data_IF_239150986945
#
_entry.id   IF_239150986945
#
_cell.length_a   1.000
_cell.length_b   1.000
_cell.length_c   1.000
_cell.angle_alpha   90.00
_cell.angle_beta   90.00
_cell.angle_gamma   90.00
#
_symmetry.space_group_name_H-M   'P 1'
#
loop_
_entity.id
_entity.type
_entity.pdbx_description
1 polymer ?
#
# COMPACT_ATOMS: atom_id res chain seq x y z
N UNK A 1 -20.28 -11.02 0.43
CA UNK A 1 -19.63 -11.99 1.78
C UNK A 1 -19.66 -13.67 1.49
N UNK A 2 -21.17 -13.87 0.97
CA UNK A 2 -21.19 -15.78 0.68
C UNK A 2 -20.16 -15.97 -0.30
N UNK A 3 -20.42 -14.93 -1.49
CA UNK A 3 -19.41 -15.19 -2.82
C UNK A 3 -18.16 -15.30 -2.80
N UNK A 4 -17.46 -13.94 -1.55
CA UNK A 4 -15.90 -13.44 -2.23
C UNK A 4 -15.10 -14.24 -0.72
N UNK A 5 -15.68 -14.32 0.43
CA UNK A 5 -14.96 -14.12 1.41
C UNK A 5 -14.11 -15.34 1.63
N UNK A 6 -13.27 -15.31 1.96
CA UNK A 6 -12.07 -16.41 1.92
C UNK A 6 -12.26 -17.72 2.58
N UNK A 7 -13.09 -17.41 3.95
CA UNK A 7 -13.77 -18.50 5.00
C UNK A 7 -15.45 -18.57 4.56
N UNK A 8 -15.87 -19.26 3.85
CA UNK A 8 -16.94 -19.68 3.26
C UNK A 8 -18.00 -19.58 4.49
N UNK A 9 -17.95 -20.07 6.18
CA UNK A 9 -18.51 -20.55 6.97
C UNK A 9 -19.00 -19.12 7.72
N UNK A 10 -17.89 -18.29 7.99
CA UNK A 10 -17.78 -16.97 8.67
C UNK A 10 -18.48 -15.81 7.73
N UNK A 11 -18.47 -15.77 6.37
CA UNK A 11 -18.79 -15.42 5.05
C UNK A 11 -20.62 -15.33 5.53
N UNK A 12 -21.06 -16.95 5.46
CA UNK A 12 -22.28 -17.00 5.64
C UNK A 12 -22.99 -16.78 6.73
N UNK A 13 -22.18 -16.69 8.42
CA UNK A 13 -22.63 -16.19 9.25
C UNK A 13 -22.98 -14.84 9.23
N UNK A 14 -21.76 -13.87 8.67
CA UNK A 14 -21.79 -12.19 8.61
C UNK A 14 -23.16 -12.13 8.15
N UNK A 15 -23.12 -12.85 6.52
CA UNK A 15 -24.34 -12.57 5.61
C UNK A 15 -25.76 -12.93 6.67
N UNK A 16 -25.95 -13.90 7.48
CA UNK A 16 -27.46 -14.18 7.77
C UNK A 16 -27.26 -13.28 9.32
N UNK A 17 -26.31 -12.63 10.34
CA UNK A 17 -26.76 -11.90 10.83
C UNK A 17 -27.13 -10.55 10.21
N UNK A 18 -26.51 -9.96 9.13
CA UNK A 18 -26.78 -8.95 8.09
C UNK A 18 -28.26 -8.82 8.00
N UNK A 19 -28.45 -9.85 7.41
CA UNK A 19 -29.55 -10.66 6.44
C UNK A 19 -31.24 -10.65 7.94
N UNK A 20 -30.53 -11.29 9.08
CA UNK A 20 -31.43 -10.98 10.23
C UNK A 20 -31.85 -9.34 10.72
N UNK A 21 -30.65 -8.61 10.97
CA UNK A 21 -30.57 -7.00 11.06
C UNK A 21 -31.66 -6.29 10.40
N UNK A 22 -31.60 -6.75 8.82
CA UNK A 22 -32.44 -6.11 8.20
C UNK A 22 -34.12 -6.61 8.05
N UNK A 23 -34.39 -7.48 8.85
CA UNK A 23 -35.43 -8.31 8.97
C UNK A 23 -36.11 -7.94 10.17
N UNK A 24 -35.51 -7.02 11.38
CA UNK A 24 -35.74 -6.61 12.67
C UNK A 24 -36.09 -5.10 12.22
N UNK A 25 -35.34 -4.50 11.12
CA UNK A 25 -35.28 -3.63 10.60
C UNK A 25 -34.72 -2.88 11.37
N UNK A 26 -32.89 -3.07 12.02
CA UNK A 26 -31.94 -2.24 12.36
C UNK A 26 -31.40 -1.34 11.44
N UNK A 27 -31.67 -1.24 10.18
CA UNK A 27 -31.44 0.04 9.18
C UNK A 27 -32.30 0.74 9.13
N UNK A 28 -33.75 0.64 9.19
CA UNK A 28 -35.08 1.60 9.20
C UNK A 28 -34.68 2.93 9.28
N UNK A 29 -33.62 3.28 10.84
CA UNK A 29 -33.28 4.48 10.83
C UNK A 29 -32.11 5.32 10.16
N UNK A 30 -31.67 4.91 9.37
CA UNK A 30 -29.95 4.90 8.74
C UNK A 30 -30.28 5.86 7.54
N UNK A 31 -30.19 7.09 7.67
CA UNK A 31 -30.15 8.51 7.04
C UNK A 31 -29.19 8.55 5.82
N UNK A 32 -27.88 8.19 5.72
CA UNK A 32 -26.84 8.40 4.99
C UNK A 32 -26.66 7.12 4.53
N UNK A 33 -25.45 7.07 2.94
CA UNK A 33 -24.78 5.96 2.90
C UNK A 33 -23.44 5.34 4.05
N UNK A 34 -22.80 6.79 4.28
CA UNK A 34 -21.66 6.29 5.37
C UNK A 34 -22.04 5.80 6.97
N UNK A 35 -23.67 5.96 7.28
CA UNK A 35 -24.16 5.29 8.67
C UNK A 35 -24.25 4.05 8.09
N UNK A 36 -24.59 3.47 6.92
CA UNK A 36 -25.10 2.11 7.01
C UNK A 36 -23.54 1.35 6.64
N UNK A 37 -22.47 1.85 5.57
CA UNK A 37 -20.86 1.58 5.97
C UNK A 37 -21.13 1.01 7.26
N UNK A 38 -20.62 1.91 7.72
CA UNK A 38 -20.32 1.61 9.11
C UNK A 38 -20.86 0.81 9.69
N UNK A 39 -21.90 0.81 9.92
CA UNK A 39 -22.75 -0.57 10.35
C UNK A 39 -22.55 -1.72 9.86
N UNK A 40 -22.67 -1.96 8.68
CA UNK A 40 -22.16 -3.07 7.53
C UNK A 40 -20.72 -3.27 8.34
N UNK A 41 -19.95 -2.64 8.19
CA UNK A 41 -18.36 -2.60 9.00
C UNK A 41 -18.30 -3.70 10.29
N UNK A 42 -19.08 -2.56 10.90
CA UNK A 42 -19.20 -3.39 12.54
C UNK A 42 -19.32 -4.80 12.64
N UNK A 43 -20.91 -4.88 11.81
CA UNK A 43 -21.76 -6.33 12.15
C UNK A 43 -20.54 -7.35 11.28
N UNK A 44 -19.75 -6.98 10.38
CA UNK A 44 -18.86 -8.18 9.69
C UNK A 44 -17.01 -8.33 10.54
N UNK A 45 -17.08 -7.13 11.11
CA UNK A 45 -15.87 -7.31 11.92
C UNK A 45 -16.22 -8.01 13.32
N UNK A 46 -17.45 -7.95 13.71
CA UNK A 46 -17.50 -8.05 14.99
C UNK A 46 -17.55 -9.88 14.94
N UNK A 47 -18.07 -10.14 14.02
CA UNK A 47 -17.66 -11.92 13.69
C UNK A 47 -16.20 -12.56 12.73
N UNK A 48 -15.71 -11.89 11.87
CA UNK A 48 -14.47 -12.39 11.23
C UNK A 48 -13.27 -11.84 12.46
N UNK A 49 -13.00 -10.74 12.88
CA UNK A 49 -11.99 -9.77 13.45
C UNK A 49 -11.00 -9.86 12.58
N UNK A 50 -11.32 -9.74 10.72
CA UNK A 50 -10.65 -9.69 9.97
C UNK A 50 -10.22 -8.15 9.46
N UNK A 51 -9.05 -7.63 9.90
CA UNK A 51 -8.68 -6.03 9.86
C UNK A 51 -8.51 -5.73 8.29
N UNK A 52 -8.34 -6.53 7.48
CA UNK A 52 -8.94 -5.91 5.71
C UNK A 52 -10.47 -5.65 5.74
N UNK A 53 -11.31 -6.44 6.47
CA UNK A 53 -12.54 -6.41 5.94
C UNK A 53 -13.46 -4.93 6.17
N UNK A 54 -13.50 -4.48 5.34
CA UNK A 54 -13.83 -2.55 5.59
C UNK A 54 -15.82 -2.60 4.63
N UNK A 55 -16.48 -2.05 5.36
CA UNK A 55 -17.64 -1.32 4.42
C UNK A 55 -17.40 0.61 4.12
N UNK A 56 -17.36 0.85 2.76
CA UNK A 56 -16.88 2.01 2.74
C UNK A 56 -17.83 2.92 1.75
N UNK A 57 -18.13 4.13 1.89
CA UNK A 57 -18.84 5.17 1.61
C UNK A 57 -18.03 5.85 0.57
N UNK A 58 -18.06 5.95 -0.75
CA UNK A 58 -17.97 6.96 -1.59
C UNK A 58 -17.96 8.40 -1.19
N UNK A 59 -17.29 9.56 -1.04
CA UNK A 59 -17.62 10.77 -0.63
C UNK A 59 -18.03 11.12 0.73
N UNK A 60 -18.23 9.93 1.50
CA UNK A 60 -18.25 10.03 2.93
C UNK A 60 -16.62 11.25 3.42
N UNK A 61 -16.73 12.04 4.14
CA UNK A 61 -15.86 13.15 4.66
C UNK A 61 -14.90 11.94 5.21
N UNK A 62 -13.58 12.74 4.82
CA UNK A 62 -12.53 11.88 5.86
C UNK A 62 -12.54 12.14 6.98
N UNK A 63 -12.20 10.68 7.21
CA UNK A 63 -12.20 11.21 9.36
C UNK A 63 -11.17 11.78 9.54
N UNK A 64 -12.24 12.63 10.70
CA UNK A 64 -11.46 13.49 11.60
C UNK A 64 -9.99 13.42 12.15
N UNK A 65 -9.00 14.23 11.72
CA UNK A 65 -7.49 14.14 11.81
C UNK A 65 -7.07 14.37 10.55
N UNK A 66 -6.07 15.00 11.15
CA UNK A 66 -5.29 15.44 9.84
C UNK A 66 -4.78 14.30 8.78
N UNK A 67 -4.72 14.21 7.72
CA UNK A 67 -4.11 12.99 7.07
C UNK A 67 -2.48 13.10 7.38
N UNK A 68 -2.26 11.72 7.53
CA UNK A 68 -0.75 11.51 7.52
C UNK A 68 -0.10 11.79 6.41
N UNK A 69 0.52 13.05 6.35
CA UNK A 69 1.22 13.08 4.93
C UNK A 69 2.12 12.22 4.84
N UNK A 70 1.74 11.67 3.67
CA UNK A 70 2.90 10.26 2.84
C UNK A 70 4.07 11.08 2.55
N UNK A 71 5.30 10.42 3.07
CA UNK A 71 6.53 11.07 2.78
C UNK A 71 6.74 10.69 1.47
N UNK A 72 7.35 11.62 0.35
CA UNK A 72 7.63 11.35 -0.78
C UNK A 72 8.62 9.98 -1.12
N UNK A 73 8.10 9.27 -1.84
CA UNK A 73 8.44 7.78 -2.09
C UNK A 73 8.72 8.01 -3.30
N UNK A 74 9.46 6.60 -4.14
CA UNK A 74 9.02 6.21 -5.47
C UNK A 74 9.61 5.06 -5.32
N UNK A 75 8.32 4.51 -6.33
CA UNK A 75 7.40 3.15 -5.82
C UNK A 75 7.70 2.08 -4.44
N UNK A 76 7.41 3.28 -3.51
CA UNK A 76 6.98 2.97 -2.03
C UNK A 76 8.75 2.74 -1.32
N UNK A 77 9.46 3.27 -2.09
CA UNK A 77 11.16 3.51 -1.05
C UNK A 77 11.47 4.96 -1.10
N UNK A 78 11.90 5.30 0.02
CA UNK A 78 11.83 6.99 0.12
C UNK A 78 12.72 7.46 0.34
N UNK A 79 13.96 6.69 0.84
CA UNK A 79 15.46 6.83 0.77
C UNK A 79 16.17 5.38 0.63
N UNK A 80 17.94 5.63 0.19
CA UNK A 80 18.40 4.31 0.78
C UNK A 80 19.78 5.65 1.14
N UNK A 81 20.57 4.81 2.07
CA UNK A 81 21.56 5.82 2.76
C UNK A 81 23.13 4.15 3.25
N UNK A 82 24.15 5.16 2.72
CA UNK A 82 25.31 4.45 3.23
C UNK A 82 25.53 5.28 4.50
N UNK A 83 25.38 3.88 5.80
CA UNK A 83 26.04 5.07 7.35
C UNK A 83 27.52 4.39 7.41
N UNK A 84 28.07 5.15 8.74
CA UNK A 84 29.53 5.05 9.07
C UNK A 84 29.76 3.82 8.54
N UNK A 85 31.04 3.14 9.14
CA UNK A 85 31.49 2.10 9.17
C UNK A 85 30.83 0.75 7.44
N UNK A 86 29.92 1.06 6.97
CA UNK A 86 29.43 0.01 5.55
C UNK A 86 28.35 -0.49 6.02
N UNK A 87 27.49 0.39 6.87
CA UNK A 87 25.85 -0.17 7.07
C UNK A 87 25.17 0.67 5.61
N UNK A 88 24.52 -0.25 5.64
CA UNK A 88 23.40 -0.28 4.52
C UNK A 88 22.55 0.18 5.18
N UNK A 89 21.18 1.64 4.67
CA UNK A 89 19.55 2.10 5.46
C UNK A 89 19.19 1.82 4.31
N UNK A 90 17.73 1.15 4.43
CA UNK A 90 16.50 1.26 3.13
C UNK A 90 15.00 1.40 3.50
N UNK A 91 14.41 2.82 3.36
CA UNK A 91 13.11 2.82 3.93
C UNK A 91 12.21 2.79 2.95
N UNK A 92 11.40 1.25 3.14
CA UNK A 92 9.97 1.20 2.28
C UNK A 92 9.13 1.17 3.13
N UNK A 93 8.27 2.26 2.59
CA UNK A 93 6.74 2.88 3.24
C UNK A 93 5.88 2.04 2.42
N UNK A 94 5.61 0.95 1.20
CA UNK A 94 4.80 0.67 1.05
C UNK A 94 5.59 -0.52 -0.37
N UNK A 95 4.63 -1.05 -0.82
CA UNK A 95 4.93 -2.57 -1.57
C UNK A 95 4.10 -2.10 -2.99
N UNK A 96 4.13 -1.08 -3.71
CA UNK A 96 3.17 -1.13 -5.21
C UNK A 96 3.99 -2.29 -6.15
N UNK A 97 2.81 -2.56 -6.87
CA UNK A 97 3.04 -3.24 -8.09
C UNK A 97 4.24 -3.85 -8.43
N UNK A 98 4.85 -4.88 -8.63
CA UNK A 98 6.39 -5.02 -8.90
C UNK A 98 6.84 -4.34 -10.32
N UNK A 99 5.63 -4.87 -11.24
CA UNK A 99 6.28 -4.07 -12.65
C UNK A 99 6.38 -2.33 -12.32
N UNK A 100 6.17 -1.60 -11.35
CA UNK A 100 6.62 -0.41 -10.64
C UNK A 100 7.58 -0.13 -9.88
N UNK A 101 7.63 -0.97 -8.72
CA UNK A 101 8.46 -1.40 -7.95
C UNK A 101 10.54 -1.36 -8.05
N UNK A 102 9.98 -2.67 -9.28
CA UNK A 102 11.72 -3.72 -9.35
C UNK A 102 12.66 -2.83 -9.59
N UNK A 103 12.45 -1.91 -10.77
CA UNK A 103 13.75 -0.86 -11.27
C UNK A 103 13.63 -0.08 -9.98
N UNK A 104 13.34 0.54 -8.65
CA UNK A 104 13.23 1.01 -7.89
C UNK A 104 14.10 0.51 -6.74
N UNK A 105 13.91 -0.73 -6.38
CA UNK A 105 14.36 -1.87 -5.87
C UNK A 105 15.72 -2.34 -6.01
N UNK A 106 16.05 -2.58 -7.53
CA UNK A 106 16.98 -2.62 -7.88
C UNK A 106 18.27 -1.43 -7.93
N UNK A 107 17.77 -0.37 -8.17
CA UNK A 107 18.68 0.52 -7.82
C UNK A 107 19.07 1.19 -6.64
N UNK A 108 17.94 1.36 -5.68
CA UNK A 108 18.37 1.46 -4.08
C UNK A 108 19.05 0.20 -3.38
N UNK A 109 18.79 -0.93 -3.98
CA UNK A 109 19.80 -2.11 -3.44
C UNK A 109 20.99 -2.17 -3.83
N UNK A 110 21.23 -2.12 -5.40
CA UNK A 110 22.68 -2.23 -5.98
C UNK A 110 23.55 -1.14 -5.18
N UNK A 111 23.17 0.40 -4.95
CA UNK A 111 24.12 1.19 -4.57
C UNK A 111 24.06 1.31 -3.16
N UNK A 112 23.40 -0.19 -2.47
CA UNK A 112 23.96 -0.36 -1.41
C UNK A 112 24.21 -1.41 -1.24
N UNK A 113 25.36 -2.23 -2.36
CA UNK A 113 25.99 -3.10 -2.45
C UNK A 113 27.56 -2.99 -1.65
N UNK A 114 28.14 -3.90 -1.42
CA UNK A 114 29.27 -4.16 -0.29
C UNK A 114 29.06 -3.59 0.79
N UNK A 115 27.35 -3.05 2.02
CA UNK A 115 27.66 -3.07 2.97
C UNK A 115 27.75 -4.33 3.78
N UNK A 116 27.99 -4.28 4.67
CA UNK A 116 28.47 -5.11 5.86
C UNK A 116 27.10 -5.53 6.44
N UNK A 117 26.31 -4.97 6.58
CA UNK A 117 24.70 -4.65 7.69
C UNK A 117 24.09 -4.30 6.98
N UNK A 118 23.00 -4.71 6.71
CA UNK A 118 21.24 -4.09 6.70
C UNK A 118 20.72 -3.90 6.93
N UNK A 119 20.36 -2.29 7.92
CA UNK A 119 18.41 -2.29 8.21
C UNK A 119 17.39 -1.97 6.91
N UNK A 120 16.58 -2.91 7.30
CA UNK A 120 15.81 -2.22 6.25
C UNK A 120 14.14 -1.31 7.24
N UNK A 121 14.25 -0.09 7.09
CA UNK A 121 12.52 -0.05 8.05
C UNK A 121 11.54 0.18 6.78
N UNK A 122 10.33 -0.90 7.85
CA UNK A 122 9.28 -0.91 7.30
C UNK A 122 8.19 -0.64 7.97
N UNK A 123 8.96 0.42 9.44
CA UNK A 123 8.00 1.08 10.32
C UNK A 123 6.38 1.51 9.92
N UNK A 124 6.79 2.32 8.58
CA UNK A 124 5.27 3.20 8.29
C UNK A 124 5.02 2.44 7.15
N UNK A 125 5.18 1.32 6.45
CA UNK A 125 4.44 0.41 5.68
C UNK A 125 3.45 -0.28 5.83
N UNK A 126 2.76 0.33 5.06
CA UNK A 126 0.82 -0.09 5.23
C UNK A 126 0.57 -0.99 4.25
N UNK A 127 1.49 -1.66 3.15
CA UNK A 127 1.24 -3.13 2.72
C UNK A 127 1.62 -2.99 0.83
N UNK A 128 0.95 -3.44 0.24
CA UNK A 128 0.99 -3.42 -0.85
C UNK A 128 1.22 -5.17 -1.62
N UNK A 129 1.45 -5.17 -2.74
CA UNK A 129 1.98 -6.11 -3.78
C UNK A 129 2.45 -7.54 -3.23
N UNK A 130 1.98 -8.95 -2.94
CA UNK A 130 2.59 -9.53 -2.41
C UNK A 130 4.38 -9.85 -3.53
N UNK A 131 3.99 -9.78 -4.87
CA UNK A 131 5.06 -9.88 -5.82
C UNK A 131 6.60 -9.38 -5.51
N UNK A 132 5.91 -8.19 -5.37
CA UNK A 132 7.01 -6.82 -4.74
C UNK A 132 7.35 -6.94 -3.72
N UNK A 133 6.72 -7.74 -2.15
CA UNK A 133 7.48 -8.14 -1.49
C UNK A 133 8.13 -9.37 -1.54
N UNK A 134 8.08 -10.21 -2.25
CA UNK A 134 8.82 -11.38 -2.59
C UNK A 134 10.34 -11.09 -3.23
N UNK A 135 9.96 -10.19 -4.06
CA UNK A 135 10.96 -9.48 -4.70
C UNK A 135 12.33 -9.05 -3.90
N UNK A 136 11.90 -7.75 -2.79
CA UNK A 136 12.46 -7.64 -1.84
C UNK A 136 13.18 -8.71 -1.29
N UNK A 137 12.60 -9.49 -0.75
CA UNK A 137 12.95 -10.99 -0.09
C UNK A 137 13.79 -11.34 -1.11
N UNK A 138 13.66 -11.47 -2.43
CA UNK A 138 14.85 -12.23 -3.26
C UNK A 138 16.30 -11.74 -2.80
N UNK A 139 16.86 -10.42 -2.40
CA UNK A 139 17.68 -9.81 -2.67
C UNK A 139 18.38 -10.55 -0.98
N UNK A 140 17.78 -11.11 -0.40
CA UNK A 140 18.45 -11.84 0.42
C UNK A 140 18.72 -12.76 1.19
N UNK A 141 17.87 -13.81 0.38
CA UNK A 141 18.05 -15.14 -0.03
C UNK A 141 18.39 -15.73 -1.14
N UNK A 142 18.75 -16.93 -1.46
CA UNK A 142 19.18 -18.09 -2.52
C UNK A 142 17.72 -17.77 -3.36
N UNK A 143 17.83 -17.50 -4.58
CA UNK A 143 16.95 -17.95 -5.90
C UNK A 143 16.39 -19.64 -5.55
N UNK A 144 15.03 -19.33 -5.69
CA UNK A 144 13.76 -20.62 -6.20
C UNK A 144 13.77 -20.65 -4.01
N UNK A 145 13.42 -19.92 -3.86
CA UNK A 145 13.17 -20.72 -2.35
C UNK A 145 11.35 -19.82 -2.06
N UNK A 146 10.83 -20.97 -1.26
CA UNK A 146 9.74 -20.71 -1.01
C UNK A 146 9.54 -19.30 -0.52
N UNK A 147 8.45 -18.20 -0.54
CA UNK A 147 8.74 -17.47 0.52
C UNK A 147 7.12 -17.29 1.02
N UNK A 148 6.25 -17.10 0.56
CA UNK A 148 4.70 -16.90 0.81
C UNK A 148 3.67 -17.66 0.33
N UNK A 149 2.98 -18.13 0.58
CA UNK A 149 1.55 -18.55 -0.75
C UNK A 149 0.49 -17.97 -0.30
N UNK A 150 -0.37 -17.15 -1.01
CA UNK A 150 -1.86 -16.60 -1.10
C UNK A 150 -2.68 -17.52 -1.78
N UNK A 151 -3.77 -18.09 -0.73
CA UNK A 151 -4.89 -19.03 -0.91
C UNK A 151 -5.72 -18.31 -1.13
N UNK A 152 -6.75 -18.38 -2.31
CA UNK A 152 -7.80 -17.20 -2.32
C UNK A 152 -8.71 -18.20 -2.98
N UNK A 153 -9.99 -17.88 -2.79
CA UNK A 153 -11.32 -18.48 -2.84
C UNK A 153 -11.92 -18.11 -3.97
N UNK A 154 -12.20 -19.25 -5.12
CA UNK A 154 -12.87 -18.77 -6.63
C UNK A 154 -14.64 -18.24 -6.11
N UNK A 155 -14.72 -17.15 -6.58
CA UNK A 155 -16.15 -16.37 -6.35
C UNK A 155 -17.27 -17.19 -6.51
N UNK A 156 -17.89 -17.63 -5.90
CA UNK A 156 -19.11 -18.14 -5.26
C UNK A 156 -18.86 -19.98 -5.21
N UNK A 157 -17.46 -20.35 -5.36
CA UNK A 157 -17.56 -21.63 -5.28
C UNK A 157 -16.42 -22.10 -3.75
N UNK A 158 -16.29 -23.22 -3.38
CA UNK A 158 -15.47 -23.65 -2.44
C UNK A 158 -14.68 -24.23 -3.02
N UNK A 159 -14.19 -23.63 -3.94
CA UNK A 159 -12.96 -24.38 -4.59
C UNK A 159 -11.44 -23.22 -3.85
N UNK A 160 -10.60 -23.46 -3.66
CA UNK A 160 -9.21 -22.68 -3.45
C UNK A 160 -8.10 -22.55 -4.54
N UNK A 161 -7.76 -21.64 -5.25
CA UNK A 161 -6.19 -21.82 -5.51
C UNK A 161 -5.15 -21.13 -5.04
N UNK A 162 -4.12 -21.27 -5.44
CA UNK A 162 -3.19 -21.17 -4.91
C UNK A 162 -1.63 -20.42 -5.57
N UNK A 163 -1.59 -19.10 -5.24
CA UNK A 163 -0.41 -18.74 -5.97
C UNK A 163 0.92 -18.77 -4.97
N UNK A 164 1.90 -19.04 -5.10
CA UNK A 164 3.03 -19.70 -4.40
C UNK A 164 3.96 -17.97 -5.32
N UNK A 165 4.68 -17.68 -4.20
CA UNK A 165 5.77 -16.93 -4.51
C UNK A 165 7.21 -17.08 -3.89
N UNK A 166 7.95 -17.37 -4.83
CA UNK A 166 9.31 -17.94 -4.60
C UNK A 166 11.07 -16.59 -4.97
N UNK A 167 11.49 -16.70 -4.22
CA UNK A 167 12.78 -15.72 -4.45
C UNK A 167 13.48 -15.85 -6.11
N UNK A 168 13.76 -15.04 -6.71
CA UNK A 168 14.36 -14.39 -7.77
C UNK A 168 15.69 -14.07 -7.98
N UNK A 169 16.10 -14.48 -8.87
CA UNK A 169 17.75 -13.37 -8.84
C UNK A 169 17.57 -12.56 -8.77
N UNK A 170 18.50 -11.23 -8.55
CA UNK A 170 18.46 -9.93 -8.17
C UNK A 170 19.45 -9.72 -8.67
N UNK A 171 20.01 -8.22 -8.95
CA UNK A 171 21.36 -7.79 -9.62
C UNK A 171 22.24 -7.51 -8.70
N UNK A 172 22.14 -7.39 -7.51
CA UNK A 172 23.29 -7.54 -6.22
C UNK A 172 22.45 -8.61 -5.67
N UNK A 173 22.96 -9.34 -4.22
CA UNK A 173 22.91 -9.86 -3.09
C UNK A 173 23.24 -9.62 -1.88
N UNK A 174 22.69 -9.79 -0.76
CA UNK A 174 22.38 -9.44 0.11
C UNK A 174 22.84 -11.02 1.56
N UNK A 175 23.23 -12.08 0.99
CA UNK A 175 22.44 -13.64 1.59
C UNK A 175 23.49 -13.64 2.49
N UNK A 176 24.89 -13.50 2.90
CA UNK A 176 25.55 -13.46 3.74
C UNK A 176 26.01 -11.83 5.08
N UNK A 177 24.89 -11.04 4.48
CA UNK A 177 25.13 -9.94 5.51
C UNK A 177 23.85 -9.96 6.51
N UNK A 178 24.70 -9.28 7.40
CA UNK A 178 23.34 -9.36 8.77
C UNK A 178 22.06 -8.22 8.25
N UNK A 179 21.08 -8.44 8.79
CA UNK A 179 19.72 -7.70 8.35
C UNK A 179 18.63 -7.99 9.59
N UNK A 180 18.78 -6.48 9.67
CA UNK A 180 17.56 -5.82 10.34
C UNK A 180 16.72 -5.02 10.14
N UNK A 181 15.35 -5.86 10.40
CA UNK A 181 14.11 -5.11 10.38
C UNK A 181 13.47 -4.41 11.23
N UNK A 182 12.76 -2.98 10.94
CA UNK A 182 12.29 -2.16 11.53
C UNK A 182 10.93 -2.11 11.66
N UNK A 183 10.24 -2.57 12.92
CA UNK A 183 8.39 -2.41 12.64
C UNK A 183 7.99 -1.61 13.72
N UNK A 184 6.85 -1.59 13.58
CA UNK A 184 6.02 -0.22 14.14
C UNK A 184 4.55 -1.30 14.17
N UNK A 185 3.33 -0.84 15.33
CA UNK A 185 2.12 -0.71 15.12
C UNK A 185 1.05 -0.39 13.61
N UNK A 186 2.34 0.61 12.95
CA UNK A 186 1.62 1.36 11.57
C UNK A 186 1.99 0.01 10.62
N UNK A 187 3.30 -1.06 10.92
CA UNK A 187 3.30 -1.87 9.55
C UNK A 187 2.20 -2.99 9.41
N UNK A 188 1.53 -2.81 8.23
CA UNK A 188 0.03 -3.50 7.96
C UNK A 188 0.38 -4.11 6.64
N UNK A 189 -0.68 -5.62 6.57
CA UNK A 189 -0.24 -6.39 4.76
C UNK A 189 0.83 -6.88 4.85
N UNK A 190 1.13 -5.86 3.46
CA UNK A 190 2.85 -6.55 3.09
C UNK A 190 4.12 -6.21 3.61
N UNK A 191 3.60 -5.04 4.25
CA UNK A 191 4.70 -4.80 5.60
C UNK A 191 5.36 -5.75 6.46
N UNK A 192 4.06 -6.47 7.24
CA UNK A 192 3.68 -7.63 7.63
C UNK A 192 4.48 -8.68 7.46
N UNK A 193 4.09 -9.36 5.76
CA UNK A 193 4.13 -10.35 5.08
C UNK A 193 5.81 -10.15 4.99
N UNK A 194 6.73 -8.90 4.62
CA UNK A 194 7.98 -8.96 4.00
C UNK A 194 8.24 -9.49 5.61
N UNK A 195 7.92 -8.64 6.77
CA UNK A 195 8.69 -8.93 8.21
C UNK A 195 8.12 -10.30 8.48
N UNK A 196 6.96 -11.17 8.45
CA UNK A 196 6.87 -12.23 9.22
C UNK A 196 8.02 -13.58 8.28
N UNK A 197 8.28 -12.99 6.54
CA UNK A 197 8.78 -13.89 6.15
C UNK A 197 10.09 -14.13 6.21
N UNK A 198 10.83 -12.75 6.18
CA UNK A 198 12.16 -13.13 6.69
C UNK A 198 12.90 -13.29 8.28
N UNK A 199 11.53 -13.46 9.00
CA UNK A 199 11.63 -14.01 10.49
C UNK A 199 11.16 -15.06 10.04
N UNK A 200 10.97 -16.14 9.67
CA UNK A 200 10.24 -17.38 9.28
C UNK A 200 11.74 -18.14 8.54
N UNK A 201 12.49 -17.26 7.44
CA UNK A 201 13.39 -17.64 6.88
C UNK A 201 14.52 -17.38 7.78
N UNK A 202 14.49 -17.04 8.41
CA UNK A 202 15.57 -16.46 10.17
C UNK A 202 16.83 -16.19 9.70
N UNK A 203 16.29 -14.81 8.17
CA UNK A 203 17.19 -14.49 7.47
C UNK A 203 17.21 -13.01 8.67
N UNK A 204 16.24 -12.32 9.09
CA UNK A 204 16.13 -10.80 9.23
C UNK A 204 15.82 -11.38 10.90
N UNK A 205 17.01 -10.03 11.95
CA UNK A 205 16.33 -9.70 13.43
C UNK A 205 15.65 -8.56 13.11
N UNK A 206 14.03 -8.67 14.02
CA UNK A 206 12.94 -8.02 13.62
C UNK A 206 13.07 -7.19 15.12
N UNK A 207 12.98 -5.27 14.81
CA UNK A 207 12.98 -4.59 15.97
C UNK A 207 12.06 -3.89 15.69
N UNK A 208 11.48 -3.71 17.05
CA UNK A 208 10.67 -2.70 17.35
C UNK A 208 9.28 -3.15 17.84
N UNK A 209 8.46 -3.15 17.41
CA UNK A 209 6.43 -2.90 17.85
C UNK A 209 6.56 -4.58 17.08
N UNK A 210 4.99 -4.82 17.51
CA UNK A 210 4.14 -5.90 17.32
C UNK A 210 3.13 -4.87 16.17
N UNK A 211 3.56 -5.70 15.23
CA UNK A 211 3.00 -5.11 13.79
C UNK A 211 1.02 -4.90 13.53
N UNK A 212 0.14 -4.68 12.91
CA UNK A 212 -1.15 -4.14 13.13
C UNK A 212 -1.74 -5.48 12.93
N UNK A 213 -1.24 -6.46 12.18
CA UNK A 213 -2.25 -7.19 12.39
C UNK A 213 -3.35 -7.83 11.00
N UNK A 214 -2.98 -7.30 9.66
CA UNK A 214 -4.19 -7.27 9.01
C UNK A 214 -2.88 -8.51 7.66
N UNK A 215 -3.49 -9.84 7.59
CA UNK A 215 -2.82 -10.84 6.33
C UNK A 215 -3.43 -11.20 4.90
N UNK A 216 -4.88 -10.57 5.30
CA UNK A 216 -5.99 -11.37 4.32
C UNK A 216 -5.89 -9.94 2.86
N UNK A 217 -5.28 -10.70 1.95
CA UNK A 217 -5.51 -10.07 0.31
C UNK A 217 -6.82 -9.73 0.28
N UNK A 218 -7.36 -8.57 0.09
CA UNK A 218 -8.95 -7.77 -0.15
C UNK A 218 -8.94 -7.11 -1.20
N UNK A 219 -10.53 -7.54 -1.54
CA UNK A 219 -10.84 -6.92 -3.03
C UNK A 219 -12.40 -6.10 -2.81
N UNK A 220 -12.18 -4.92 -3.39
CA UNK A 220 -13.59 -3.92 -3.88
C UNK A 220 -14.72 -4.48 -4.37
N UNK A 221 -15.76 -4.57 -3.98
CA UNK A 221 -17.22 -5.29 -4.10
C UNK A 221 -18.26 -3.77 -3.86
N UNK A 222 -18.32 -3.52 -5.54
CA UNK A 222 -19.75 -2.69 -5.33
C UNK A 222 -20.86 -3.51 -4.95
N UNK A 223 -21.54 -2.68 -4.12
CA UNK A 223 -22.57 -3.24 -3.46
C UNK A 223 -24.04 -1.90 -3.65
N UNK A 224 -23.77 -1.19 -4.39
CA UNK A 224 -24.52 -0.17 -4.74
C UNK A 224 -24.43 1.40 -4.10
N UNK A 225 -25.49 2.46 -4.78
CA UNK A 225 -25.59 3.47 -3.67
C UNK A 225 -24.60 4.09 -3.21
N UNK A 226 -23.02 4.10 -4.10
CA UNK A 226 -21.83 4.57 -3.90
C UNK A 226 -21.23 3.68 -2.37
N UNK A 227 -21.61 3.14 -2.24
CA UNK A 227 -21.30 1.78 -1.19
C UNK A 227 -20.26 1.06 -1.98
N UNK A 228 -19.04 0.49 -1.64
CA UNK A 228 -18.12 -0.68 -1.79
C UNK A 228 -17.93 -1.14 -0.53
N UNK A 229 -17.81 -2.83 -0.56
CA UNK A 229 -16.85 -3.58 0.51
C UNK A 229 -16.30 -3.92 0.01
N UNK A 230 -15.03 -3.86 0.70
CA UNK A 230 -13.51 -4.49 0.78
C UNK A 230 -13.48 -5.80 1.14
N UNK A 231 -13.76 -6.98 0.11
CA UNK A 231 -13.75 -8.10 1.02
C UNK A 231 -12.86 -9.14 0.43
N UNK A 232 -11.89 -9.38 2.05
CA UNK A 232 -11.08 -10.87 2.17
C UNK A 232 -11.46 -11.52 0.90
N UNK A 233 -10.82 -12.10 -0.08
CA UNK A 233 -11.11 -13.23 -0.90
C UNK A 233 -9.65 -13.97 -0.42
N UNK A 234 -8.36 -13.84 -0.21
CA UNK A 234 -7.62 -14.56 -0.06
C UNK A 234 -6.73 -14.59 1.82
N UNK A 235 -6.02 -15.53 1.63
CA UNK A 235 -5.49 -16.01 3.16
C UNK A 235 -4.19 -15.81 2.36
N UNK A 236 -2.98 -15.03 3.07
CA UNK A 236 -1.66 -15.68 3.35
C UNK A 236 -1.20 -16.84 3.78
N UNK A 237 -0.16 -17.78 3.91
CA UNK A 237 -0.27 -19.35 4.35
C UNK A 237 0.84 -19.18 4.03
N UNK A 238 2.22 -19.21 4.84
CA UNK A 238 3.82 -19.17 4.77
C UNK A 238 4.26 -20.73 4.54
N UNK A 239 4.81 -21.34 3.74
CA UNK A 239 5.53 -22.68 3.62
C UNK A 239 5.88 -23.07 4.72
N UNK A 240 6.84 -22.60 5.47
CA UNK A 240 7.57 -22.61 6.88
C UNK A 240 6.50 -23.03 7.87
N UNK A 241 6.03 -21.67 8.13
CA UNK A 241 5.09 -21.42 9.28
C UNK A 241 3.86 -22.97 9.26
N UNK A 242 3.01 -22.33 8.54
CA UNK A 242 1.77 -23.30 8.06
C UNK A 242 0.94 -22.20 8.56
N UNK A 243 1.11 -20.65 8.80
CA UNK A 243 0.35 -20.11 9.64
C UNK A 243 0.22 -18.46 9.13
N UNK A 244 -0.68 -17.45 9.58
CA UNK A 244 -0.63 -16.41 9.04
C UNK A 244 -0.49 -15.36 10.29
N UNK A 245 -0.33 -14.30 10.47
CA UNK A 245 -0.23 -13.01 11.16
C UNK A 245 -1.99 -12.65 10.90
N UNK A 246 -2.87 -12.78 10.91
CA UNK A 246 -4.00 -12.18 10.84
C UNK A 246 -4.12 -11.99 12.23
N UNK A 247 -4.74 -10.93 12.79
CA UNK A 247 -5.44 -10.62 13.98
C UNK A 247 -4.07 -10.23 15.17
N UNK A 248 -3.07 -11.06 15.30
CA UNK A 248 -1.82 -10.93 16.02
C UNK A 248 -0.60 -10.22 15.76
N UNK A 249 -0.35 -10.01 14.52
CA UNK A 249 0.71 -8.68 13.83
C UNK A 249 1.60 -10.08 13.55
N UNK A 250 3.45 -9.33 13.54
CA UNK A 250 4.30 -9.95 13.99
C UNK A 250 4.68 -9.22 14.91
N UNK A 251 5.56 -10.81 15.76
CA UNK A 251 6.39 -9.99 17.10
C UNK A 251 7.72 -10.09 16.90
N UNK A 252 8.33 -8.99 17.05
CA UNK A 252 9.69 -8.67 16.95
C UNK A 252 10.49 -9.66 17.73
N UNK A 253 11.96 -9.84 17.13
CA UNK A 253 12.72 -10.35 18.12
C UNK A 253 13.14 -9.18 19.07
N UNK A 254 13.24 -8.64 19.03
CA UNK A 254 13.86 -7.30 20.03
C UNK A 254 12.55 -6.20 19.96
N UNK A 255 11.74 -6.67 21.26
CA UNK A 255 10.20 -5.32 21.43
C UNK A 255 11.29 -4.33 22.09
N UNK A 256 10.82 -3.04 21.14
CA UNK A 256 11.44 -1.77 21.67
C UNK A 256 10.09 -0.70 21.37
N UNK A 257 9.50 0.59 21.58
CA UNK A 257 9.30 1.31 21.20
C UNK A 257 9.66 1.39 19.66
N UNK A 258 8.51 1.97 19.07
CA UNK A 258 9.09 1.74 17.03
C UNK A 258 10.11 3.27 17.43
N UNK A 259 9.98 4.37 17.96
CA UNK A 259 10.56 5.16 17.92
C UNK A 259 12.27 5.29 18.64
N UNK A 260 12.39 4.06 19.00
CA UNK A 260 13.86 3.16 19.60
C UNK A 260 14.48 2.38 18.68
N UNK A 261 13.61 1.51 17.88
CA UNK A 261 13.81 0.91 16.73
C UNK A 261 15.61 1.16 15.98
N UNK A 262 15.02 1.96 15.83
CA UNK A 262 16.59 2.74 15.12
C UNK A 262 17.73 2.50 15.45
N UNK A 263 17.43 3.39 17.02
CA UNK A 263 19.11 3.10 18.21
C UNK A 263 19.15 1.83 18.36
N UNK A 264 18.37 0.94 18.54
CA UNK A 264 18.66 -0.88 18.44
C UNK A 264 19.11 -1.59 17.52
N UNK A 265 18.86 -0.96 16.46
CA UNK A 265 19.61 -1.58 15.50
C UNK A 265 20.58 -1.49 14.86
N UNK A 266 21.06 0.32 15.08
CA UNK A 266 22.29 0.74 14.77
C UNK A 266 23.09 0.56 16.15
N UNK A 267 22.88 -0.24 17.18
CA UNK A 267 23.68 -0.56 18.30
C UNK A 267 24.39 -1.83 17.59
N UNK A 268 23.36 -2.40 17.45
CA UNK A 268 23.52 -4.10 16.81
C UNK A 268 24.23 -4.29 15.49
N UNK A 269 24.55 -3.16 14.90
CA UNK A 269 25.24 -2.92 13.42
C UNK A 269 26.45 -2.31 14.25
N UNK A 270 26.54 -1.97 15.49
CA UNK A 270 27.55 -1.88 15.48
C UNK A 270 28.28 -0.30 15.44
N UNK A 271 27.22 0.65 15.79
CA UNK A 271 26.76 2.10 15.49
C UNK A 271 26.84 2.55 16.32
N UNK A 272 26.78 4.22 16.80
CA UNK A 272 26.27 4.92 17.65
C UNK A 272 24.56 5.05 17.54
N UNK A 273 23.39 4.89 18.57
CA UNK A 273 22.17 4.93 18.21
C UNK A 273 21.98 6.42 17.72
N UNK A 274 21.22 6.58 17.11
CA UNK A 274 19.89 7.58 17.01
C UNK A 274 19.09 7.87 17.00
N UNK A 275 17.90 8.92 17.29
CA UNK A 275 16.99 8.48 17.01
C UNK A 275 16.41 8.96 15.38
N UNK A 276 16.81 9.62 14.86
CA UNK A 276 16.13 9.68 13.47
C UNK A 276 17.36 10.05 12.09
N UNK A 277 17.27 8.82 11.31
CA UNK A 277 18.30 8.47 10.28
C UNK A 277 18.99 9.64 10.18
N UNK A 278 18.75 10.59 9.34
CA UNK A 278 19.57 11.85 8.70
C UNK A 278 20.27 12.02 9.92
N UNK A 279 20.71 12.15 10.89
CA UNK A 279 21.91 11.81 12.28
C UNK A 279 22.92 10.58 11.65
N UNK A 280 22.66 9.55 10.90
CA UNK A 280 23.36 8.65 10.99
C UNK A 280 23.69 8.75 9.55
N UNK A 281 22.93 9.27 8.64
CA UNK A 281 23.53 9.00 6.92
C UNK A 281 24.73 9.39 7.14
N UNK A 282 25.46 9.12 6.14
CA UNK A 282 26.91 9.64 5.92
C UNK A 282 26.95 10.25 4.14
N UNK A 283 25.84 9.38 3.51
CA UNK A 283 25.60 9.55 2.01
C UNK A 283 24.57 9.31 2.01
N UNK A 284 23.31 9.84 1.47
CA UNK A 284 22.16 9.57 0.79
C UNK A 284 22.32 8.97 -0.60
N UNK A 285 22.64 7.38 -0.83
CA UNK A 285 22.80 7.01 -2.36
C UNK A 285 21.39 6.93 -3.01
N UNK A 286 20.48 6.58 -2.76
CA UNK A 286 19.01 7.48 -3.26
C UNK A 286 18.38 7.71 -2.37
N UNK A 287 17.38 8.09 -3.53
CA UNK A 287 16.02 9.14 -3.31
C UNK A 287 14.71 9.81 -4.43
N UNK A 288 13.83 10.53 -3.69
CA UNK A 288 12.90 9.95 -4.94
C UNK A 288 13.19 10.95 -6.00
N UNK A 289 12.91 10.34 -7.26
CA UNK A 289 13.12 11.32 -8.25
C UNK A 289 12.40 12.88 -8.18
N UNK A 290 13.21 13.90 -8.84
CA UNK A 290 12.85 15.43 -8.44
C UNK A 290 11.78 15.88 -9.91
N UNK A 291 11.96 14.81 -11.26
CA UNK A 291 11.42 15.12 -12.39
C UNK A 291 10.28 14.30 -12.73
N UNK A 292 9.07 14.98 -13.26
CA UNK A 292 7.86 13.64 -13.47
C UNK A 292 8.76 12.41 -14.71
N UNK A 293 7.71 11.37 -14.53
CA UNK A 293 8.02 10.20 -15.17
C UNK A 293 7.52 10.68 -16.84
N UNK A 294 8.06 9.87 -17.66
CA UNK A 294 8.10 10.74 -19.02
C UNK A 294 6.53 10.57 -19.88
N UNK A 295 6.08 11.31 -20.21
CA UNK A 295 4.81 11.30 -21.03
C UNK A 295 3.50 11.43 -19.34
N UNK A 296 3.52 11.74 -18.39
CA UNK A 296 2.77 11.70 -17.18
C UNK A 296 1.69 12.86 -17.45
N UNK A 297 2.14 14.23 -17.28
CA UNK A 297 1.85 15.31 -17.67
C UNK A 297 1.07 14.92 -18.98
N UNK A 298 1.42 15.11 -19.80
CA UNK A 298 0.49 14.62 -20.91
C UNK A 298 -0.75 14.17 -20.88
N UNK A 299 -0.63 12.94 -19.75
CA UNK A 299 -1.72 11.73 -19.57
C UNK A 299 -2.95 12.14 -18.77
N UNK A 300 -2.17 13.28 -17.81
CA UNK A 300 -2.77 14.10 -17.08
C UNK A 300 -3.76 15.02 -17.83
N UNK A 301 -3.35 15.63 -17.84
CA UNK A 301 -3.72 16.45 -19.24
C UNK A 301 -5.02 16.10 -20.00
N UNK A 302 -4.68 14.90 -20.45
CA UNK A 302 -5.61 14.29 -21.75
C UNK A 302 -6.67 13.83 -21.05
N UNK A 303 -6.13 13.42 -19.74
CA UNK A 303 -7.46 13.05 -18.76
C UNK A 303 -8.57 14.10 -18.26
N UNK A 304 -7.87 15.05 -17.75
CA UNK A 304 -8.60 16.76 -17.15
C UNK A 304 -9.33 16.83 -18.13
N UNK A 305 -8.95 17.36 -19.71
CA UNK A 305 -9.39 17.70 -21.33
C UNK A 305 -10.60 16.49 -21.75
N UNK A 306 -10.60 15.24 -21.00
CA UNK A 306 -11.66 14.42 -21.52
C UNK A 306 -12.66 14.60 -20.84
N UNK A 307 -12.42 14.50 -19.11
CA UNK A 307 -13.66 15.15 -18.57
C UNK A 307 -14.36 16.17 -18.86
N UNK A 308 -13.45 17.34 -18.75
CA UNK A 308 -14.39 18.47 -18.59
C UNK A 308 -14.87 18.65 -20.14
N UNK A 309 -14.27 18.09 -21.17
CA UNK A 309 -15.38 17.96 -22.35
C UNK A 309 -16.58 17.21 -22.83
N UNK A 310 -16.60 15.98 -21.52
CA UNK A 310 -17.50 14.94 -21.41
C UNK A 310 -17.18 13.57 -22.63
N UNK A 311 -15.67 13.99 -23.09
CA UNK A 311 -15.27 12.99 -24.03
C UNK A 311 -15.34 11.10 -22.63
N UNK A 312 -14.99 10.38 -24.21
CA UNK A 312 -14.81 9.37 -23.10
C UNK A 312 -13.23 8.64 -22.62
N UNK A 313 -13.08 8.38 -21.48
CA UNK A 313 -11.83 8.46 -21.04
C UNK A 313 -11.27 6.76 -21.57
N UNK A 314 -12.16 5.86 -22.20
CA UNK A 314 -11.76 4.18 -22.81
C UNK A 314 -10.42 4.53 -23.29
N UNK A 315 -9.51 3.99 -22.66
CA UNK A 315 -7.96 4.15 -23.64
C UNK A 315 -7.05 4.91 -23.14
N UNK A 316 -7.55 5.93 -21.99
CA UNK A 316 -6.70 6.90 -21.57
C UNK A 316 -6.63 6.00 -19.94
N UNK A 317 -7.11 5.49 -19.50
CA UNK A 317 -7.15 4.73 -18.64
C UNK A 317 -6.91 2.98 -18.96
N UNK A 318 -6.41 2.50 -17.81
CA UNK A 318 -6.79 1.11 -18.07
C UNK A 318 -8.04 0.50 -17.87
N UNK A 319 -8.48 -0.47 -19.01
CA UNK A 319 -9.94 -1.36 -18.38
C UNK A 319 -10.22 -1.81 -17.21
N UNK A 320 -9.46 -2.28 -16.44
CA UNK A 320 -9.65 -2.98 -15.10
C UNK A 320 -10.35 -1.58 -14.46
N UNK A 321 -9.99 -0.63 -14.33
CA UNK A 321 -10.38 0.89 -13.74
C UNK A 321 -11.62 1.64 -14.80
N UNK A 322 -11.84 0.98 -15.78
CA UNK A 322 -12.94 2.18 -16.31
C UNK A 322 -13.87 2.37 -15.63
N UNK A 323 -14.67 1.01 -15.21
CA UNK A 323 -15.85 0.82 -14.56
C UNK A 323 -15.99 1.79 -13.52
N UNK A 324 -15.27 1.91 -12.07
CA UNK A 324 -14.61 2.93 -11.24
C UNK A 324 -14.62 4.06 -11.37
N UNK A 325 -13.81 4.50 -12.60
CA UNK A 325 -13.52 5.56 -12.84
C UNK A 325 -15.09 6.57 -14.04
N UNK A 326 -15.84 5.83 -14.13
CA UNK A 326 -16.68 6.16 -15.19
C UNK A 326 -18.22 6.30 -13.71
N UNK A 327 -18.38 5.56 -12.54
CA UNK A 327 -19.22 5.74 -11.26
C UNK A 327 -18.60 6.96 -10.59
N UNK A 328 -17.38 7.66 -10.82
CA UNK A 328 -17.14 9.01 -10.05
C UNK A 328 -17.15 10.22 -11.45
N UNK A 329 -17.02 9.83 -12.46
CA UNK A 329 -17.01 10.70 -13.52
C UNK A 329 -18.08 12.20 -13.42
N UNK A 330 -19.19 11.93 -12.63
CA UNK A 330 -20.38 13.20 -13.01
C UNK A 330 -20.17 14.08 -11.61
N UNK A 331 -19.55 13.62 -10.47
CA UNK A 331 -19.13 14.28 -9.60
C UNK A 331 -17.66 15.26 -10.17
N UNK A 332 -16.97 14.14 -10.44
CA UNK A 332 -15.55 14.77 -10.61
C UNK A 332 -15.32 16.12 -12.01
N UNK A 333 -16.38 16.07 -12.63
CA UNK A 333 -17.22 16.89 -13.66
C UNK A 333 -17.49 18.13 -12.87
N UNK A 334 -18.46 18.15 -12.19
CA UNK A 334 -18.72 18.94 -11.15
C UNK A 334 -17.83 19.98 -10.90
N UNK A 335 -17.35 18.97 -10.36
CA UNK A 335 -16.05 19.99 -9.26
C UNK A 335 -15.06 20.35 -10.70
N UNK A 336 -14.56 20.03 -11.64
CA UNK A 336 -13.39 20.86 -12.61
C UNK A 336 -14.57 21.86 -13.29
N UNK A 337 -15.68 21.77 -13.22
CA UNK A 337 -16.40 22.69 -13.97
C UNK A 337 -16.33 24.42 -12.97
N UNK A 338 -16.23 23.88 -11.34
CA UNK A 338 -16.43 24.99 -10.66
C UNK A 338 -15.23 25.42 -10.21
N UNK A 339 -14.05 24.94 -10.69
CA UNK A 339 -12.54 25.17 -10.87
C UNK A 339 -12.04 25.92 -12.51
N UNK A 340 -13.25 26.02 -13.39
CA UNK A 340 -12.81 26.49 -14.68
C UNK A 340 -11.11 25.98 -15.66
N UNK A 341 -11.44 26.84 -16.50
CA UNK A 341 -9.88 26.36 -16.76
C UNK A 341 -8.38 25.82 -16.58
N UNK A 342 -8.11 24.67 -16.20
CA UNK A 342 -6.72 24.47 -16.33
C UNK A 342 -5.51 25.48 -16.62
N UNK A 343 -4.77 26.53 -15.70
CA UNK A 343 -3.90 27.30 -16.24
C UNK A 343 -2.47 26.63 -16.78
N UNK A 344 -2.58 25.82 -15.33
CA UNK A 344 -1.01 25.19 -15.57
C UNK A 344 -1.04 23.81 -14.64
N UNK A 345 -0.06 23.18 -14.54
CA UNK A 345 0.51 21.62 -13.77
C UNK A 345 1.75 21.38 -13.58
N UNK A 346 2.17 21.74 -12.64
CA UNK A 346 3.97 21.74 -12.51
C UNK A 346 3.89 20.35 -11.76
N UNK A 347 4.82 19.74 -11.98
CA UNK A 347 5.44 18.65 -11.49
C UNK A 347 5.80 18.70 -9.45
N UNK A 348 4.92 18.22 -8.69
CA UNK A 348 5.26 18.58 -6.90
C UNK A 348 6.43 17.45 -6.61
N UNK A 349 6.06 16.28 -6.67
CA UNK A 349 6.99 14.70 -6.26
C UNK A 349 6.48 13.94 -6.26
N UNK A 350 6.96 12.43 -6.46
CA UNK A 350 6.20 11.34 -6.80
C UNK A 350 5.75 10.67 -5.80
N UNK A 351 4.72 10.26 -5.95
CA UNK A 351 3.80 9.67 -4.50
C UNK A 351 4.56 8.48 -3.77
N UNK A 352 3.77 7.86 -3.07
CA UNK A 352 4.05 6.72 -2.55
C UNK A 352 3.72 5.47 -2.72
N UNK A 353 3.05 5.26 -4.07
CA UNK A 353 2.95 4.20 -4.88
C UNK A 353 3.22 4.51 -6.47
N UNK A 354 4.39 5.76 -6.32
CA UNK A 354 5.32 5.73 -7.58
C UNK A 354 4.43 6.64 -9.01
N UNK A 355 3.43 7.41 -8.48
CA UNK A 355 2.90 7.79 -9.58
C UNK A 355 3.44 9.43 -9.81
N UNK A 356 2.87 10.56 -9.72
CA UNK A 356 3.70 11.67 -10.28
C UNK A 356 2.37 12.52 -10.02
N UNK A 357 2.92 13.23 -8.53
CA UNK A 357 1.88 14.28 -8.51
C UNK A 357 1.96 15.66 -8.74
N UNK A 358 0.73 16.33 -9.33
CA UNK A 358 1.01 17.46 -9.77
C UNK A 358 -0.09 18.59 -8.85
N UNK A 359 0.62 19.93 -8.94
CA UNK A 359 -0.23 20.73 -8.56
C UNK A 359 -0.24 21.84 -9.73
N UNK A 360 -1.91 21.87 -9.30
CA UNK A 360 -2.93 22.56 -10.80
C UNK A 360 -3.28 23.28 -10.33
N UNK A 361 -3.37 24.30 -11.14
CA UNK A 361 -4.06 25.71 -11.01
C UNK A 361 -5.00 25.90 -11.95
N UNK A 362 -5.86 25.99 -11.84
CA UNK A 362 -7.10 26.50 -12.53
C UNK A 362 -7.21 28.11 -12.35
N UNK A 363 -8.42 28.25 -13.06
CA UNK A 363 -9.09 30.10 -13.29
C UNK A 363 -9.75 29.78 -11.39
N UNK A 364 -10.38 28.94 -10.70
CA UNK A 364 -10.88 29.56 -9.57
C UNK A 364 -10.32 28.91 -8.58
N UNK A 365 -9.36 28.18 -8.68
CA UNK A 365 -8.99 27.68 -7.72
C UNK A 365 -7.74 26.87 -7.88
N UNK A 366 -7.07 26.37 -6.63
CA UNK A 366 -5.66 25.12 -6.68
C UNK A 366 -6.46 23.71 -6.10
N UNK A 367 -5.67 23.14 -7.03
CA UNK A 367 -5.89 21.77 -6.06
C UNK A 367 -4.73 20.66 -6.52
N UNK A 368 -4.37 19.22 -6.06
CA UNK A 368 -3.38 18.72 -6.49
C UNK A 368 -4.11 17.50 -7.00
N UNK A 369 -3.49 16.83 -7.80
CA UNK A 369 -3.75 14.90 -8.39
C UNK A 369 -2.77 14.48 -8.29
N UNK A 370 -2.63 13.08 -8.15
CA UNK A 370 -1.63 11.99 -8.30
C UNK A 370 -2.11 11.10 -9.40
N UNK A 371 -1.27 10.76 -10.16
CA UNK A 371 -1.65 9.57 -11.70
C UNK A 371 -0.37 8.66 -11.62
N UNK A 372 -0.42 7.53 -11.53
CA UNK A 372 0.26 6.40 -12.14
C UNK A 372 0.26 6.13 -13.37
N UNK A 373 1.45 5.98 -14.41
CA UNK A 373 0.79 6.41 -15.73
C UNK A 373 2.39 4.90 -16.04
N UNK A 374 1.57 3.96 -17.08
CA UNK A 374 2.32 2.87 -17.56
C UNK A 374 3.21 3.33 -18.95
N UNK A 375 4.31 3.11 -19.56
CA UNK A 375 5.42 3.14 -20.05
C UNK A 375 4.48 3.13 -21.66
N UNK A 376 3.34 2.80 -22.00
CA UNK A 376 2.22 3.36 -23.14
C UNK A 376 1.50 4.41 -22.91
N UNK A 377 1.39 5.06 -22.02
CA UNK A 377 0.63 6.28 -21.44
C UNK A 377 -0.67 6.20 -20.92
N UNK A 378 -0.96 5.41 -20.71
CA UNK A 378 -2.15 4.75 -19.90
C UNK A 378 -1.95 5.31 -18.56
N UNK A 379 -3.07 5.88 -18.13
CA UNK A 379 -3.13 5.68 -16.54
C UNK A 379 -3.79 4.48 -16.20
N UNK A 380 -2.61 4.30 -14.85
CA UNK A 380 -3.43 2.99 -14.09
C UNK A 380 -4.13 3.21 -12.67
N UNK A 381 -4.18 4.59 -11.86
CA UNK A 381 -4.87 5.08 -10.73
C UNK A 381 -4.51 6.43 -11.11
N UNK A 382 -5.53 7.00 -10.71
CA UNK A 382 -5.34 8.70 -10.44
C UNK A 382 -6.02 8.94 -9.13
N UNK A 383 -5.66 9.75 -7.90
CA UNK A 383 -6.02 10.54 -7.38
C UNK A 383 -7.26 11.16 -7.45
N UNK A 384 -8.30 11.55 -6.88
CA UNK A 384 -8.82 12.83 -6.59
C UNK A 384 -8.50 14.06 -6.53
N UNK A 385 -8.94 15.32 -7.17
CA UNK A 385 -8.70 16.76 -7.23
C UNK A 385 -8.99 17.00 -5.53
N UNK A 386 -7.50 16.88 -4.60
CA UNK A 386 -7.40 17.25 -2.89
C UNK A 386 -7.44 18.68 -2.95
N UNK A 387 -7.85 19.38 -2.20
CA UNK A 387 -7.07 20.93 -1.68
C UNK A 387 -5.23 20.71 -1.60
N UNK A 388 -4.76 21.99 -1.91
CA UNK A 388 -2.91 22.09 -1.32
C UNK A 388 -3.27 22.37 0.12
N UNK A 389 -2.56 22.05 0.81
CA UNK A 389 -2.14 21.62 1.76
C UNK A 389 -1.52 23.75 2.53
N UNK A 390 -1.75 24.18 3.50
CA UNK A 390 -1.05 25.09 4.03
C UNK A 390 0.35 25.13 4.09
N UNK A 391 0.90 25.45 2.99
CA UNK A 391 2.52 25.29 2.59
C UNK A 391 3.05 24.90 1.60
N UNK A 392 1.86 24.49 0.59
CA UNK A 392 2.40 23.73 -0.94
C UNK A 392 2.54 24.74 -1.62
#
# INVERSE_FOLDING_TARGET
MRDQYVFPERGELVASKITAALAEGKYNDVKTPAELASQLSAAASAVTHDKHLNVVSMGAPPPEGKPREMPSAEAGVTRADKLAGGVGYIEVVGFPELSFSKRVLDTAMSALSGSRSLIIDVRRNGGGDPEAVAYLVSFLIPPDRPINDIVSRTAKTTNLTRQSFRSVRTPVSFLKVPVYVLTSGDTFSGGEEFAYDVQALKRATLIGETTGGGANPVGPVDIGHGITALIPFGRAENPITKKNWEGVGVRPDVPVPANLALGAALTRAGLKPVAEIASASTERVFGPRTNPLPGSEAALRNLLAAIASGRTIQGIVVPQFASAVEAVLPRFRAELASLGALQSANFNKPDALGGDEYKLTFANGRRKMALVVRDDGKIVIASSLAPLSPGD
#
